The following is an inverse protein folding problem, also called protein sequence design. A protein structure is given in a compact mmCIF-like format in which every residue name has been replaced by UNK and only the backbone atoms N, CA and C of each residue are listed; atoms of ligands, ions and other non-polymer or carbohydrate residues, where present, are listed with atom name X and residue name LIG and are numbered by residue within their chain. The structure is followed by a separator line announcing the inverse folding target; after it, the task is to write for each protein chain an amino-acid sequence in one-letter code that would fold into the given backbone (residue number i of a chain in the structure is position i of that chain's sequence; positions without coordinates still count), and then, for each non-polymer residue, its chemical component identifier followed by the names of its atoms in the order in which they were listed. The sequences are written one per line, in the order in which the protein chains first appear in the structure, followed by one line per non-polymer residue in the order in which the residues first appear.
data_IF_320611802899
#
_entry.id   IF_320611802899
#
_cell.length_a   1.000
_cell.length_b   1.000
_cell.length_c   1.000
_cell.angle_alpha   90.00
_cell.angle_beta   90.00
_cell.angle_gamma   90.00
#
_symmetry.space_group_name_H-M   'P 1'
#
loop_
_entity.id
_entity.type
_entity.pdbx_description
1 polymer ?
#
# COMPACT_ATOMS: atom_id res chain seq x y z
N UNK A 1 -18.40 13.45 -67.61
CA UNK A 1 -18.78 12.74 -66.38
C UNK A 1 -17.21 12.81 -65.77
N UNK A 2 -16.17 13.96 -65.85
CA UNK A 2 -14.73 14.30 -65.30
C UNK A 2 -14.73 15.17 -64.04
N UNK A 3 -15.77 16.47 -64.57
CA UNK A 3 -15.57 17.09 -63.61
C UNK A 3 -16.09 16.95 -61.93
N UNK A 4 -16.77 15.97 -61.73
CA UNK A 4 -17.28 15.30 -60.74
C UNK A 4 -16.24 14.54 -59.52
N UNK A 5 -15.00 14.30 -60.10
CA UNK A 5 -13.68 13.60 -59.35
C UNK A 5 -13.08 14.46 -58.78
N UNK A 6 -13.06 15.82 -59.60
CA UNK A 6 -11.85 16.61 -58.84
C UNK A 6 -12.63 17.19 -58.19
N UNK A 7 -13.81 17.96 -57.82
CA UNK A 7 -14.21 18.57 -56.53
C UNK A 7 -14.87 17.51 -55.52
N UNK A 8 -14.38 16.60 -55.90
CA UNK A 8 -14.70 15.54 -54.61
C UNK A 8 -13.25 15.06 -54.07
N UNK A 9 -12.53 15.24 -55.15
CA UNK A 9 -10.90 15.40 -54.24
C UNK A 9 -10.06 16.92 -53.12
N UNK A 10 -11.01 17.87 -53.59
CA UNK A 10 -10.51 18.86 -53.37
C UNK A 10 -11.75 18.95 -52.22
N UNK A 11 -12.57 17.81 -51.97
CA UNK A 11 -13.67 18.26 -50.23
C UNK A 11 -12.97 17.58 -49.76
N UNK A 12 -12.38 16.14 -49.62
CA UNK A 12 -11.70 15.20 -49.12
C UNK A 12 -10.18 15.94 -48.52
N UNK A 13 -9.60 16.76 -49.62
CA UNK A 13 -8.11 17.39 -49.01
C UNK A 13 -8.36 19.01 -48.11
N UNK A 14 -9.48 19.49 -48.29
CA UNK A 14 -10.03 20.39 -47.03
C UNK A 14 -10.63 19.55 -46.09
N UNK A 15 -11.14 19.04 -46.09
CA UNK A 15 -11.27 18.03 -44.35
C UNK A 15 -10.34 17.31 -43.80
N UNK A 16 -9.08 17.35 -44.86
CA UNK A 16 -8.26 16.70 -43.71
C UNK A 16 -7.15 17.82 -43.27
N UNK A 17 -7.27 19.10 -43.61
CA UNK A 17 -6.57 19.95 -43.33
C UNK A 17 -7.14 20.77 -42.17
N UNK A 18 -8.82 20.60 -41.99
CA UNK A 18 -9.09 21.23 -40.66
C UNK A 18 -9.42 19.74 -39.40
N UNK A 19 -8.32 19.33 -39.26
CA UNK A 19 -8.31 18.22 -38.17
C UNK A 19 -6.47 18.26 -37.36
N UNK A 20 -5.80 19.57 -38.12
CA UNK A 20 -4.86 20.16 -37.20
C UNK A 20 -5.33 21.42 -36.71
N UNK A 21 -6.34 21.63 -35.75
CA UNK A 21 -6.61 22.70 -34.31
C UNK A 21 -6.31 21.77 -33.44
N UNK A 22 -4.76 22.63 -33.06
CA UNK A 22 -3.97 22.23 -31.84
C UNK A 22 -4.99 21.34 -30.40
N UNK A 23 -5.27 20.87 -30.50
CA UNK A 23 -6.03 20.19 -29.13
C UNK A 23 -6.07 21.19 -28.20
N UNK A 24 -6.31 21.90 -27.25
CA UNK A 24 -6.38 22.40 -25.99
C UNK A 24 -5.41 21.57 -25.28
N UNK A 25 -4.79 22.04 -24.82
CA UNK A 25 -3.27 21.57 -24.36
C UNK A 25 -3.88 21.66 -23.02
N UNK A 26 -4.36 20.20 -22.40
CA UNK A 26 -5.40 19.99 -21.14
C UNK A 26 -4.23 20.64 -20.54
N UNK A 27 -4.39 21.43 -19.51
CA UNK A 27 -3.61 21.83 -18.37
C UNK A 27 -4.06 20.77 -17.55
N UNK A 28 -2.66 20.28 -16.70
CA UNK A 28 -3.22 18.79 -16.28
C UNK A 28 -4.32 18.99 -15.09
N UNK A 29 -5.59 18.17 -15.11
CA UNK A 29 -6.25 18.36 -14.13
C UNK A 29 -5.58 17.89 -13.16
N UNK A 30 -5.62 18.92 -11.74
CA UNK A 30 -5.10 18.61 -10.33
C UNK A 30 -5.67 17.48 -10.20
N UNK A 31 -5.10 15.96 -10.24
CA UNK A 31 -5.81 14.56 -9.76
C UNK A 31 -6.50 15.20 -8.32
N UNK A 32 -7.57 14.99 -7.85
CA UNK A 32 -7.78 15.20 -6.22
C UNK A 32 -6.57 14.27 -6.18
N UNK A 33 -6.38 14.21 -4.38
CA UNK A 33 -5.06 13.41 -3.72
C UNK A 33 -6.48 12.36 -3.04
N UNK A 34 -5.53 11.24 -3.51
CA UNK A 34 -6.45 10.16 -2.55
C UNK A 34 -6.37 10.00 -1.34
N UNK A 35 -8.05 9.98 -0.54
CA UNK A 35 -7.45 10.06 0.91
C UNK A 35 -7.65 9.04 1.63
N UNK A 36 -7.67 8.13 0.94
CA UNK A 36 -7.45 6.88 1.79
C UNK A 36 -6.47 5.76 1.75
N UNK A 37 -5.84 4.88 2.79
CA UNK A 37 -5.00 3.89 2.56
C UNK A 37 -5.56 2.88 1.57
N UNK A 38 -4.58 2.47 1.01
CA UNK A 38 -4.92 1.21 0.46
C UNK A 38 -5.34 -0.47 1.32
N UNK A 39 -6.04 -0.99 1.01
CA UNK A 39 -6.31 -2.11 1.70
C UNK A 39 -5.10 -3.11 2.31
N UNK A 40 -3.81 -3.13 0.88
CA UNK A 40 -3.01 -3.17 1.60
C UNK A 40 -2.17 -2.90 2.75
N UNK A 41 -2.13 -1.20 2.47
CA UNK A 41 -1.63 -0.89 4.04
C UNK A 41 -1.77 -0.90 4.82
N UNK A 42 -3.38 -0.56 5.02
CA UNK A 42 -4.26 -1.11 6.34
C UNK A 42 -3.84 -2.50 6.48
N UNK A 43 -3.97 -3.43 6.19
CA UNK A 43 -3.39 -4.65 6.29
C UNK A 43 -2.25 -4.84 7.03
N UNK A 44 -1.20 -4.51 6.12
CA UNK A 44 0.31 -4.56 6.68
C UNK A 44 0.61 -3.61 8.43
N UNK A 45 -0.18 -2.53 8.32
CA UNK A 45 -0.30 -2.00 9.87
C UNK A 45 -0.96 -3.01 10.60
N UNK A 46 -1.87 -3.89 10.55
CA UNK A 46 -2.51 -4.89 11.44
C UNK A 46 -1.60 -5.78 11.78
N UNK A 47 -0.55 -5.91 10.68
CA UNK A 47 0.04 -7.48 11.03
C UNK A 47 2.01 -6.91 10.79
N UNK A 48 2.18 -5.88 11.20
CA UNK A 48 3.29 -5.35 11.61
C UNK A 48 3.37 -6.03 13.05
N UNK A 49 2.72 -5.58 13.70
CA UNK A 49 3.42 -6.09 14.96
C UNK A 49 1.98 -6.33 16.00
N UNK A 50 2.13 -7.56 16.21
CA UNK A 50 0.43 -8.14 17.12
C UNK A 50 0.05 -7.39 18.60
N UNK A 51 1.06 -6.56 19.22
CA UNK A 51 1.04 -5.63 20.47
C UNK A 51 0.29 -4.56 19.58
N UNK A 52 0.08 -4.34 18.38
CA UNK A 52 -0.67 -2.89 17.87
C UNK A 52 -1.81 -3.72 18.01
N UNK A 53 -2.62 -4.85 17.11
CA UNK A 53 -3.91 -5.46 17.61
C UNK A 53 -4.31 -5.63 18.83
N UNK A 54 -3.67 -5.80 19.66
CA UNK A 54 -3.97 -6.29 21.19
C UNK A 54 -4.46 -5.14 22.01
N UNK A 55 -3.88 -3.65 21.64
CA UNK A 55 -4.03 -2.30 22.33
C UNK A 55 -5.07 -1.97 21.63
N UNK A 56 -5.36 -1.86 19.96
CA UNK A 56 -6.52 -1.65 19.39
C UNK A 56 -8.21 -2.44 20.24
N UNK A 57 -7.82 -3.77 20.21
CA UNK A 57 -8.93 -4.81 20.61
C UNK A 57 -8.87 -4.27 22.54
N UNK A 58 -8.21 -4.09 23.38
CA UNK A 58 -8.13 -3.59 24.78
C UNK A 58 -9.43 -2.22 24.27
N UNK A 59 -8.75 -1.14 23.80
CA UNK A 59 -9.60 -0.24 23.89
C UNK A 59 -10.52 0.04 22.90
N UNK A 60 -10.56 -0.87 21.99
CA UNK A 60 -12.35 -1.38 21.12
C UNK A 60 -13.15 -1.49 22.46
N UNK A 61 -13.03 -2.41 23.33
CA UNK A 61 -13.91 -3.24 24.09
C UNK A 61 -14.02 -2.03 25.18
N UNK A 62 -13.20 -0.99 25.74
CA UNK A 62 -13.21 -0.20 26.28
C UNK A 62 -14.13 1.29 25.95
N UNK A 63 -14.20 1.39 24.75
CA UNK A 63 -15.35 2.98 24.23
C UNK A 63 -16.46 1.91 23.25
N UNK A 64 -16.53 0.94 22.97
CA UNK A 64 -17.62 0.03 22.33
C UNK A 64 -18.22 -1.38 22.71
N UNK A 65 -18.35 -1.17 24.53
CA UNK A 65 -18.38 -2.73 24.78
C UNK A 65 -19.50 -3.33 24.11
N UNK A 66 -20.50 -2.78 23.49
CA UNK A 66 -21.42 -3.34 22.33
C UNK A 66 -21.16 -4.43 21.23
N UNK A 67 -20.04 -3.78 20.65
CA UNK A 67 -19.32 -5.04 20.11
C UNK A 67 -18.97 -6.52 20.57
N UNK A 68 -18.60 -6.47 21.60
CA UNK A 68 -18.23 -7.70 22.53
C UNK A 68 -19.60 -8.09 22.50
N UNK A 69 -20.46 -7.77 22.69
CA UNK A 69 -22.00 -8.55 23.21
C UNK A 69 -22.44 -8.90 21.98
N UNK A 70 -22.00 -8.33 20.93
CA UNK A 70 -22.55 -9.00 19.67
C UNK A 70 -21.20 -9.97 18.64
N UNK A 71 -20.55 -10.04 19.31
CA UNK A 71 -19.19 -11.27 18.51
C UNK A 71 -19.23 -12.53 19.87
N UNK A 72 -19.26 -12.13 20.91
CA UNK A 72 -19.47 -13.03 21.86
C UNK A 72 -19.27 -14.86 21.79
N UNK A 73 -20.50 -14.83 21.06
CA UNK A 73 -21.07 -16.03 20.89
C UNK A 73 -19.66 -16.54 19.56
N UNK A 74 -19.26 -15.66 18.82
CA UNK A 74 -18.11 -16.54 17.80
C UNK A 74 -16.80 -16.13 18.77
N UNK A 75 -16.26 -15.31 19.45
CA UNK A 75 -15.22 -15.97 20.32
C UNK A 75 -15.15 -16.93 21.11
N UNK A 76 -16.19 -17.41 21.74
CA UNK A 76 -16.42 -18.27 22.60
C UNK A 76 -16.56 -19.89 21.57
N UNK A 77 -16.72 -19.38 20.49
CA UNK A 77 -16.52 -20.64 19.80
C UNK A 77 -15.21 -20.82 18.95
N UNK A 78 -14.51 -19.58 19.38
CA UNK A 78 -13.51 -19.97 18.44
C UNK A 78 -12.05 -20.35 19.59
N UNK A 79 -12.06 -19.88 20.89
CA UNK A 79 -11.94 -20.19 22.01
C UNK A 79 -12.11 -21.67 22.91
N UNK A 80 -13.35 -22.37 22.35
CA UNK A 80 -13.44 -23.51 22.64
C UNK A 80 -13.30 -24.48 21.74
N UNK A 81 -12.56 -23.90 20.74
CA UNK A 81 -12.11 -24.98 19.54
C UNK A 81 -11.08 -25.95 19.93
N UNK A 82 -11.10 -27.21 19.63
CA UNK A 82 -9.86 -28.32 20.55
C UNK A 82 -9.04 -28.07 19.53
N UNK A 83 -8.63 -28.15 18.71
CA UNK A 83 -7.39 -28.16 17.60
C UNK A 83 -7.55 -27.12 16.24
N UNK A 84 -6.59 -27.53 15.86
CA UNK A 84 -5.94 -26.11 14.50
C UNK A 84 -7.23 -26.54 13.49
N UNK A 85 -7.64 -28.07 13.60
CA UNK A 85 -8.93 -28.14 11.90
C UNK A 85 -10.10 -27.06 12.41
N UNK A 86 -10.62 -27.33 13.49
CA UNK A 86 -11.79 -26.47 14.38
C UNK A 86 -11.26 -25.21 14.34
N UNK A 87 -10.24 -24.68 14.38
CA UNK A 87 -10.11 -23.32 14.57
C UNK A 87 -10.25 -23.08 13.09
N UNK A 88 -9.38 -23.55 12.36
CA UNK A 88 -9.17 -23.07 10.63
C UNK A 88 -11.12 -23.23 10.18
N UNK A 89 -11.64 -24.50 10.28
CA UNK A 89 -13.28 -24.05 9.91
C UNK A 89 -14.10 -22.66 10.38
N UNK A 90 -13.41 -22.25 11.21
CA UNK A 90 -14.47 -21.19 11.68
C UNK A 90 -13.31 -19.62 11.41
N UNK A 91 -12.85 -19.77 10.29
CA UNK A 91 -12.05 -18.66 9.55
C UNK A 91 -12.86 -18.02 8.85
N UNK A 92 -14.27 -18.37 8.15
CA UNK A 92 -15.32 -17.41 7.71
C UNK A 92 -16.50 -16.51 8.42
N UNK A 93 -16.29 -16.98 9.78
CA UNK A 93 -17.00 -16.84 10.72
C UNK A 93 -16.49 -15.54 11.55
N UNK A 94 -14.74 -15.60 12.01
CA UNK A 94 -14.12 -15.06 12.71
C UNK A 94 -13.89 -13.79 12.15
N UNK A 95 -15.42 -12.53 12.01
CA UNK A 95 -15.08 -11.21 11.41
C UNK A 95 -15.41 -10.50 12.97
N UNK A 96 -14.55 -9.40 12.82
CA UNK A 96 -14.91 -7.90 14.16
C UNK A 96 -13.95 -8.34 14.71
N UNK A 97 -14.56 -8.39 16.35
CA UNK A 97 -13.63 -8.75 17.80
C UNK A 97 -13.42 -10.07 17.25
N UNK A 98 -13.87 -10.92 16.66
CA UNK A 98 -13.52 -12.38 16.72
C UNK A 98 -12.72 -12.88 15.81
N UNK A 99 -12.20 -11.87 14.84
CA UNK A 99 -10.73 -11.97 14.22
C UNK A 99 -9.73 -12.10 14.45
N UNK A 100 -9.51 -10.94 15.96
CA UNK A 100 -8.44 -11.12 16.85
C UNK A 100 -8.64 -12.49 17.94
N UNK A 101 -9.72 -12.86 18.28
CA UNK A 101 -10.07 -14.27 18.99
C UNK A 101 -9.18 -15.45 17.96
N UNK A 102 -9.28 -15.38 16.81
CA UNK A 102 -9.11 -16.31 16.34
C UNK A 102 -7.69 -16.24 15.61
N UNK A 103 -7.16 -14.85 15.70
CA UNK A 103 -5.64 -14.82 15.17
C UNK A 103 -4.45 -15.41 16.66
N UNK A 104 -4.90 -15.06 17.62
CA UNK A 104 -4.53 -15.56 18.86
C UNK A 104 -4.22 -16.93 19.15
N UNK A 105 -5.85 -17.76 18.72
CA UNK A 105 -5.61 -19.12 18.78
C UNK A 105 -4.61 -19.66 17.52
N UNK A 106 -4.68 -19.19 16.72
CA UNK A 106 -3.62 -19.39 15.43
C UNK A 106 -2.07 -18.97 15.65
N UNK A 107 -1.78 -18.24 16.68
CA UNK A 107 -0.67 -18.09 17.12
C UNK A 107 0.13 -19.13 18.06
N UNK A 108 -1.14 -19.38 18.92
CA UNK A 108 -0.61 -20.78 19.70
C UNK A 108 -0.63 -21.66 19.27
N UNK A 109 -0.75 -21.87 18.24
CA UNK A 109 -0.49 -23.57 17.01
C UNK A 109 1.13 -22.68 16.51
N UNK A 110 1.81 -21.98 16.49
CA UNK A 110 2.91 -21.71 15.87
C UNK A 110 3.20 -21.61 14.16
N UNK A 111 4.10 -22.31 14.24
CA UNK A 111 4.80 -22.82 12.96
C UNK A 111 4.41 -24.58 11.99
N UNK A 112 3.47 -24.90 13.17
CA UNK A 112 2.81 -25.93 12.50
C UNK A 112 1.75 -25.78 11.97
N UNK A 113 1.01 -24.16 11.89
CA UNK A 113 0.40 -24.41 11.54
C UNK A 113 0.09 -24.28 10.23
N UNK A 114 1.26 -24.18 9.63
CA UNK A 114 1.34 -23.57 7.71
C UNK A 114 1.29 -24.51 7.26
N UNK A 115 1.48 -25.73 7.01
CA UNK A 115 0.75 -27.17 6.01
C UNK A 115 -0.81 -26.96 6.10
N UNK A 116 -1.39 -26.62 7.64
CA UNK A 116 -2.93 -26.99 7.43
C UNK A 116 -3.71 -25.73 6.83
N UNK A 117 -2.85 -24.29 6.99
CA UNK A 117 -3.52 -23.66 6.51
C UNK A 117 -3.21 -23.53 4.81
N UNK A 118 -1.73 -23.85 4.24
CA UNK A 118 -1.92 -24.09 3.02
C UNK A 118 -2.90 -24.84 2.63
N UNK A 119 -3.25 -26.29 2.76
CA UNK A 119 -4.41 -27.54 2.68
C UNK A 119 -5.68 -26.62 1.99
N UNK A 120 -5.88 -25.59 3.68
CA UNK A 120 -7.04 -25.21 3.19
C UNK A 120 -6.97 -23.98 2.32
N UNK A 121 -6.49 -23.26 1.62
CA UNK A 121 -6.07 -22.45 0.48
C UNK A 121 -6.32 -22.73 -0.74
N UNK A 122 -5.81 -24.38 -0.71
CA UNK A 122 -5.50 -25.01 -1.65
C UNK A 122 -6.92 -25.61 -2.06
N UNK A 123 -7.54 -26.12 -0.86
CA UNK A 123 -8.94 -26.32 -1.49
C UNK A 123 -10.02 -25.83 -1.81
N UNK A 124 -10.28 -26.05 -2.70
CA UNK A 124 -11.25 -25.41 -4.24
C UNK A 124 -12.88 -25.40 -3.33
N UNK A 125 -12.90 -27.20 -3.09
CA UNK A 125 -14.40 -26.85 -2.00
C UNK A 125 -15.12 -26.07 -1.09
N UNK A 126 -13.67 -26.19 -0.11
CA UNK A 126 -13.83 -25.42 1.15
C UNK A 126 -14.25 -23.84 0.51
N UNK A 127 -12.89 -22.99 -0.27
CA UNK A 127 -13.50 -21.98 -1.03
C UNK A 127 -14.60 -21.80 -1.52
N UNK A 128 -14.51 -22.57 -2.58
CA UNK A 128 -16.12 -22.21 -3.05
C UNK A 128 -17.50 -22.28 -2.06
N UNK A 129 -17.65 -23.34 -1.00
CA UNK A 129 -18.71 -23.09 0.11
C UNK A 129 -18.28 -22.24 0.50
N UNK A 130 -17.37 -20.93 0.93
CA UNK A 130 -17.28 -20.04 1.60
C UNK A 130 -16.95 -18.75 0.44
N UNK A 131 -17.39 -19.13 -0.47
CA UNK A 131 -17.52 -17.42 -1.95
C UNK A 131 -17.81 -16.31 -1.31
N UNK A 132 -18.69 -16.09 -0.70
CA UNK A 132 -19.23 -14.87 -0.19
C UNK A 132 -17.94 -14.28 1.02
N UNK A 133 -17.34 -15.25 1.12
CA UNK A 133 -16.21 -14.95 2.57
C UNK A 133 -15.01 -15.02 1.98
N UNK A 134 -14.58 -15.51 1.10
CA UNK A 134 -13.63 -16.23 0.34
C UNK A 134 -12.43 -15.32 0.54
N UNK A 135 -12.62 -13.66 -0.16
CA UNK A 135 -11.75 -12.71 0.18
C UNK A 135 -11.27 -12.47 1.65
N UNK A 136 -12.17 -12.16 2.85
CA UNK A 136 -11.66 -12.15 4.36
C UNK A 136 -11.03 -13.52 4.61
N UNK A 137 -11.18 -14.75 4.09
CA UNK A 137 -10.70 -15.62 4.31
C UNK A 137 -9.73 -15.72 4.15
N UNK A 138 -9.17 -15.73 2.86
CA UNK A 138 -7.66 -15.56 2.09
C UNK A 138 -6.44 -14.55 2.99
N UNK A 139 -7.57 -13.29 3.80
CA UNK A 139 -7.03 -12.38 4.36
C UNK A 139 -6.10 -12.50 5.43
N UNK A 140 -7.26 -13.35 6.18
CA UNK A 140 -6.94 -14.22 7.41
C UNK A 140 -5.95 -15.13 7.60
N UNK A 141 -5.76 -16.39 6.85
CA UNK A 141 -5.26 -16.94 6.53
C UNK A 141 -3.93 -16.99 6.19
N UNK A 142 -3.72 -15.83 5.08
CA UNK A 142 -2.02 -15.30 4.90
C UNK A 142 -1.73 -14.64 6.35
N UNK A 143 -2.76 -13.95 6.95
CA UNK A 143 -2.96 -13.17 7.91
C UNK A 143 -1.57 -14.14 8.99
N UNK A 144 -2.58 -15.38 8.99
CA UNK A 144 -1.41 -16.45 9.84
C UNK A 144 -0.47 -17.20 9.53
N UNK A 145 -0.22 -17.35 8.05
CA UNK A 145 0.81 -17.70 7.68
C UNK A 145 2.04 -16.70 7.63
N UNK A 146 1.73 -15.19 8.21
CA UNK A 146 2.67 -13.94 8.62
C UNK A 146 3.44 -14.34 9.63
N UNK A 147 2.60 -14.90 10.71
CA UNK A 147 3.12 -15.10 12.13
C UNK A 147 3.50 -16.74 12.14
N UNK A 148 3.49 -17.58 10.86
CA UNK A 148 4.57 -18.65 10.86
C UNK A 148 5.99 -19.01 10.83
N UNK A 149 6.53 -17.69 10.57
CA UNK A 149 8.15 -17.42 10.69
C UNK A 149 8.26 -17.74 8.99
N UNK A 150 9.29 -18.97 8.45
CA UNK A 150 10.29 -19.12 7.55
C UNK A 150 8.59 -20.11 6.90
N UNK A 151 8.45 -20.93 7.72
CA UNK A 151 7.47 -21.68 7.80
C UNK A 151 5.82 -20.93 6.65
N UNK A 152 5.86 -20.20 6.88
CA UNK A 152 4.86 -18.87 6.79
C UNK A 152 5.34 -18.60 5.22
N UNK A 153 6.43 -17.84 5.41
CA UNK A 153 6.92 -17.50 3.72
C UNK A 153 6.80 -19.01 2.76
N UNK A 154 7.27 -19.97 3.16
CA UNK A 154 7.18 -21.52 2.12
C UNK A 154 6.08 -21.52 1.85
N UNK A 155 5.48 -21.67 3.37
CA UNK A 155 3.85 -21.92 2.45
C UNK A 155 3.27 -20.58 1.68
N UNK A 156 3.38 -19.44 1.63
CA UNK A 156 2.77 -18.45 0.86
C UNK A 156 3.30 -19.00 -0.65
N UNK A 157 4.42 -18.75 -0.33
CA UNK A 157 5.41 -19.49 -1.70
C UNK A 157 4.65 -20.74 -2.85
N UNK A 158 4.08 -21.51 -1.82
CA UNK A 158 3.90 -22.80 -2.10
C UNK A 158 2.10 -22.78 -2.67
N UNK A 159 1.72 -21.93 -2.18
CA UNK A 159 0.09 -21.68 -2.38
C UNK A 159 -0.09 -20.32 -3.08
N UNK A 160 1.02 -19.80 -3.56
CA UNK A 160 1.03 -18.89 -4.54
C UNK A 160 0.06 -18.90 -6.05
N UNK A 161 -0.01 -19.90 -6.52
CA UNK A 161 -0.70 -19.83 -7.37
C UNK A 161 -2.33 -20.13 -7.54
N UNK A 162 -2.71 -20.73 -6.30
CA UNK A 162 -4.04 -20.76 -5.35
C UNK A 162 -5.03 -19.55 -4.98
N UNK A 163 -3.90 -18.50 -5.06
CA UNK A 163 -4.81 -17.26 -4.48
C UNK A 163 -4.89 -16.54 -5.59
N UNK A 164 -6.46 -15.86 -5.47
CA UNK A 164 -6.45 -14.64 -6.36
C UNK A 164 -5.49 -13.40 -6.46
N UNK A 165 -5.60 -11.96 -6.87
CA UNK A 165 -4.80 -11.16 -7.33
C UNK A 165 -4.61 -10.47 -5.83
N UNK A 166 -5.61 -10.08 -5.38
CA UNK A 166 -6.00 -9.51 -4.06
C UNK A 166 -5.16 -10.55 -2.77
N UNK A 167 -5.74 -11.79 -2.54
CA UNK A 167 -4.69 -12.71 -1.80
C UNK A 167 -3.06 -12.87 -2.50
N UNK A 168 -2.48 -12.39 -3.70
CA UNK A 168 -1.55 -12.46 -3.54
C UNK A 168 -1.00 -11.16 -3.59
N UNK A 169 -1.21 -10.19 -3.79
CA UNK A 169 -1.21 -8.86 -3.40
C UNK A 169 -1.22 -8.54 -1.75
N UNK A 170 -1.85 -9.38 -0.60
CA UNK A 170 -1.55 -9.75 0.47
C UNK A 170 -0.36 -10.38 1.04
N UNK A 171 0.15 -11.74 0.35
CA UNK A 171 0.90 -12.11 0.51
C UNK A 171 2.30 -11.63 -0.03
N UNK A 172 2.43 -10.55 -0.84
CA UNK A 172 3.49 -9.93 -1.05
C UNK A 172 3.96 -8.70 0.31
N UNK A 173 2.77 -8.56 0.91
CA UNK A 173 2.87 -7.74 1.85
C UNK A 173 3.44 -8.79 3.00
N UNK A 174 3.26 -10.15 3.27
CA UNK A 174 3.62 -10.76 4.38
C UNK A 174 5.10 -11.26 4.26
N UNK A 175 5.60 -11.76 2.79
CA UNK A 175 6.59 -12.43 2.38
C UNK A 175 7.66 -10.87 3.06
N UNK A 176 6.76 -9.77 2.49
CA UNK A 176 8.29 -8.42 2.86
C UNK A 176 8.51 -8.37 4.27
N UNK A 177 7.38 -8.49 5.11
CA UNK A 177 7.39 -8.78 6.83
C UNK A 177 8.00 -9.86 7.04
N UNK A 178 8.27 -10.73 6.62
CA UNK A 178 8.97 -12.09 6.62
C UNK A 178 10.37 -12.27 6.16
N UNK A 179 10.82 -10.79 5.34
CA UNK A 179 12.34 -11.13 4.74
C UNK A 179 12.47 -12.07 4.21
N UNK A 180 11.68 -12.74 3.42
CA UNK A 180 11.84 -14.03 2.65
C UNK A 180 12.01 -13.49 1.39
N UNK A 181 13.72 -12.91 0.94
CA UNK A 181 14.12 -12.14 -0.02
C UNK A 181 14.15 -13.37 -1.53
N UNK A 182 14.03 -14.58 -0.84
CA UNK A 182 14.16 -15.59 -2.25
C UNK A 182 13.00 -15.52 -3.38
N UNK A 183 11.61 -14.69 -2.70
CA UNK A 183 10.14 -14.04 -3.54
C UNK A 183 10.51 -12.85 -4.60
N UNK A 184 11.56 -12.19 -4.06
CA UNK A 184 11.79 -10.73 -4.35
C UNK A 184 11.39 -11.16 -5.91
N UNK A 185 12.08 -12.02 -7.10
CA UNK A 185 11.54 -11.95 -8.27
C UNK A 185 10.04 -12.50 -8.82
N UNK A 186 9.19 -12.80 -7.89
CA UNK A 186 7.76 -13.35 -8.01
C UNK A 186 6.99 -12.56 -7.49
N UNK A 187 7.80 -11.27 -6.37
CA UNK A 187 6.75 -10.20 -6.07
C UNK A 187 6.73 -9.13 -7.15
N UNK A 188 8.17 -9.03 -7.64
CA UNK A 188 8.02 -8.20 -8.81
C UNK A 188 7.43 -8.73 -10.02
N UNK A 189 7.37 -10.13 -10.50
CA UNK A 189 6.93 -10.38 -11.59
C UNK A 189 5.06 -10.13 -11.71
N UNK A 190 4.83 -10.31 -10.36
CA UNK A 190 3.36 -9.68 -9.85
C UNK A 190 2.88 -8.40 -9.74
N UNK A 191 4.10 -7.60 -9.81
CA UNK A 191 3.87 -5.96 -9.28
C UNK A 191 3.80 -5.55 -11.19
N UNK A 192 4.27 -6.05 -12.08
CA UNK A 192 4.50 -6.06 -13.68
C UNK A 192 3.14 -6.44 -14.09
N UNK A 193 2.73 -7.33 -13.39
CA UNK A 193 1.17 -8.15 -14.21
C UNK A 193 0.29 -6.79 -14.02
N UNK A 194 0.13 -6.74 -12.11
CA UNK A 194 -0.85 -5.90 -11.38
C UNK A 194 -0.70 -4.01 -11.96
N UNK A 195 0.15 -3.51 -12.20
CA UNK A 195 0.53 -2.21 -12.42
C UNK A 195 -0.33 -1.69 -13.45
N UNK A 196 -0.51 -2.97 -14.59
CA UNK A 196 -1.33 -2.16 -15.47
C UNK A 196 -3.05 -2.37 -15.25
N UNK A 197 -3.38 -3.02 -14.14
CA UNK A 197 -4.78 -3.20 -14.12
C UNK A 197 -5.42 -1.91 -13.82
N UNK A 198 -6.87 -1.85 -13.75
CA UNK A 198 -7.42 -0.59 -12.59
C UNK A 198 -7.50 -0.80 -11.23
N UNK A 199 -7.07 -1.45 -10.52
CA UNK A 199 -6.83 -1.93 -8.84
C UNK A 199 -5.98 -1.73 -8.67
N UNK A 200 -5.44 -1.67 -7.13
CA UNK A 200 -4.49 -1.26 -6.52
C UNK A 200 -3.46 -2.25 -6.10
N UNK A 201 -3.87 -3.65 -6.64
CA UNK A 201 -3.27 -4.85 -6.44
C UNK A 201 -1.36 -4.72 -6.31
N UNK A 202 -1.16 -3.88 -7.19
CA UNK A 202 0.54 -3.42 -7.17
C UNK A 202 0.84 -3.10 -6.15
N UNK A 203 0.13 -2.09 -4.83
CA UNK A 203 0.77 -1.32 -3.77
C UNK A 203 1.14 -2.77 -2.97
N UNK A 204 0.66 -4.09 -2.77
CA UNK A 204 1.11 -5.09 -2.04
C UNK A 204 2.77 -5.81 -2.63
N UNK A 205 2.66 -5.60 -3.83
CA UNK A 205 4.53 -5.96 -4.36
C UNK A 205 5.34 -5.68 -4.02
N UNK A 206 4.86 -3.68 -4.05
CA UNK A 206 5.58 -2.52 -3.10
C UNK A 206 5.91 -2.37 -2.40
N UNK A 207 5.54 -3.24 -1.13
CA UNK A 207 5.34 -2.73 -0.02
C UNK A 207 6.50 -4.42 0.26
N UNK A 208 6.36 -4.74 -0.21
CA UNK A 208 6.92 -6.55 0.01
C UNK A 208 8.63 -6.16 -0.48
N UNK A 209 8.49 -5.70 -1.52
CA UNK A 209 10.37 -5.20 -2.06
C UNK A 209 10.66 -3.96 -1.51
N UNK A 210 9.89 -3.05 -0.88
CA UNK A 210 10.42 -2.03 0.05
C UNK A 210 10.95 -3.22 1.04
N UNK A 211 10.40 -3.73 1.53
CA UNK A 211 10.61 -4.05 2.99
C UNK A 211 11.84 -5.10 2.94
N UNK A 212 11.87 -5.83 1.66
CA UNK A 212 13.22 -7.01 1.50
C UNK A 212 14.22 -5.61 0.42
N UNK A 213 14.44 -4.65 0.70
CA UNK A 213 15.46 -3.24 0.15
C UNK A 213 15.64 -4.01 -1.40
N UNK A 214 14.94 -4.03 -2.59
CA UNK A 214 15.14 -5.09 -3.70
C UNK A 214 15.24 -3.31 -4.17
N UNK A 215 16.45 -2.86 -5.18
CA UNK A 215 16.70 -1.93 -6.00
C UNK A 215 15.04 -1.57 -6.85
N UNK A 216 14.57 -2.37 -7.28
CA UNK A 216 13.40 -2.53 -8.67
C UNK A 216 12.43 -1.68 -7.66
N UNK A 217 12.16 -1.91 -6.71
CA UNK A 217 10.79 -0.57 -5.88
C UNK A 217 11.52 0.52 -6.38
N UNK A 218 12.55 1.16 -6.03
CA UNK A 218 12.85 2.72 -6.07
C UNK A 218 12.80 3.10 -7.70
N UNK A 219 13.28 1.87 -8.52
CA UNK A 219 13.06 2.35 -9.80
C UNK A 219 11.48 2.39 -10.37
N UNK A 220 10.44 1.47 -10.07
CA UNK A 220 9.22 1.39 -9.97
C UNK A 220 8.13 2.94 -9.44
N UNK A 221 8.92 3.12 -8.34
CA UNK A 221 8.47 4.43 -7.34
C UNK A 221 8.63 5.31 -8.00
N UNK A 222 9.77 5.66 -8.91
CA UNK A 222 10.48 6.73 -9.54
C UNK A 222 9.69 7.01 -10.70
N UNK A 223 9.53 5.85 -11.41
CA UNK A 223 8.77 5.99 -12.71
C UNK A 223 7.56 6.54 -12.67
N UNK A 224 7.23 6.08 -11.37
CA UNK A 224 5.38 6.19 -10.70
C UNK A 224 5.22 8.04 -10.59
N UNK A 225 5.98 8.29 -10.13
CA UNK A 225 6.15 9.79 -9.64
C UNK A 225 6.80 10.56 -10.83
N UNK A 226 7.00 10.11 -11.35
CA UNK A 226 7.78 11.12 -12.87
C UNK A 226 6.50 11.34 -14.05
N UNK A 227 5.80 10.03 -14.09
CA UNK A 227 4.57 9.72 -14.71
C UNK A 227 3.43 10.15 -13.92
N UNK A 228 3.53 11.07 -12.86
CA UNK A 228 2.38 11.58 -12.26
C UNK A 228 1.29 10.69 -11.82
N UNK A 229 1.18 9.20 -11.55
CA UNK A 229 0.27 8.50 -10.45
C UNK A 229 0.62 9.01 -9.50
N UNK A 230 -0.41 9.58 -8.91
CA UNK A 230 -1.08 9.91 -7.72
C UNK A 230 -1.15 8.45 -6.66
N UNK A 231 -0.96 8.41 -5.74
CA UNK A 231 -1.74 7.08 -5.34
C UNK A 231 -1.29 7.41 -3.40
N UNK A 232 -2.11 6.92 -2.39
CA UNK A 232 -2.14 7.24 -0.69
C UNK A 232 -0.56 7.23 -0.40
N UNK A 233 -0.12 6.27 -0.62
CA UNK A 233 0.90 5.41 -0.57
C UNK A 233 2.62 6.51 -0.81
N UNK A 234 1.90 6.76 -1.85
CA UNK A 234 3.23 7.43 -2.48
C UNK A 234 4.96 8.03 -1.90
N UNK A 235 4.14 9.28 -1.27
CA UNK A 235 5.42 9.49 -0.37
C UNK A 235 5.76 8.42 1.15
N UNK A 236 4.65 8.18 1.53
CA UNK A 236 5.89 7.00 2.79
C UNK A 236 6.32 6.22 1.61
N UNK A 237 5.84 5.55 0.60
CA UNK A 237 6.91 4.56 -0.46
C UNK A 237 8.34 4.84 -0.76
N UNK A 238 8.06 6.28 -1.11
CA UNK A 238 9.76 7.16 -1.30
C UNK A 238 10.50 7.44 -0.31
N UNK A 239 9.48 8.02 0.89
CA UNK A 239 10.79 7.66 2.15
C UNK A 239 10.87 6.34 2.56
N UNK A 240 10.28 4.98 2.64
CA UNK A 240 10.78 3.69 2.83
C UNK A 240 12.03 3.41 2.09
N UNK A 241 11.88 3.31 0.67
CA UNK A 241 12.52 3.03 -0.39
C UNK A 241 14.29 3.53 -0.39
N UNK A 242 14.35 5.34 0.11
CA UNK A 242 15.02 6.05 0.58
C UNK A 242 16.37 6.19 -0.71
N UNK A 243 15.60 6.19 -2.33
CA UNK A 243 16.37 6.11 -3.20
C UNK A 243 16.71 8.18 -3.51
N UNK A 244 18.31 8.09 -3.58
CA UNK A 244 18.56 9.54 -3.93
C UNK A 244 18.00 10.43 -4.95
N UNK A 245 17.94 9.35 -6.22
CA UNK A 245 16.95 9.85 -7.21
C UNK A 245 15.76 10.33 -6.62
N UNK A 246 14.91 10.04 -5.76
CA UNK A 246 13.23 10.69 -5.38
C UNK A 246 13.67 11.95 -4.89
N UNK A 247 15.39 12.63 -4.49
CA UNK A 247 14.82 14.22 -4.09
C UNK A 247 14.69 14.85 -4.82
N UNK A 248 15.21 15.04 -5.88
CA UNK A 248 14.83 16.29 -6.71
C UNK A 248 12.89 16.11 -7.06
N UNK A 249 12.35 15.02 -7.78
CA UNK A 249 11.35 14.61 -7.88
C UNK A 249 10.20 15.14 -6.36
N UNK A 250 10.73 15.10 -5.24
CA UNK A 250 10.06 15.25 -3.72
C UNK A 250 10.32 17.02 -3.48
N UNK A 251 11.77 17.66 -4.02
CA UNK A 251 12.08 18.92 -4.06
C UNK A 251 10.93 19.36 -4.86
N UNK A 252 10.70 19.28 -6.23
CA UNK A 252 9.73 19.52 -7.35
C UNK A 252 8.23 19.78 -6.42
N UNK A 253 7.52 18.61 -5.99
CA UNK A 253 6.30 18.18 -5.38
C UNK A 253 6.44 19.31 -3.98
N UNK A 254 7.49 19.81 -3.21
CA UNK A 254 7.03 20.71 -2.13
C UNK A 254 6.83 21.65 -2.78
N UNK A 255 7.79 22.50 -3.68
CA UNK A 255 7.42 23.80 -3.96
C UNK A 255 6.15 24.12 -5.16
N UNK A 256 5.77 23.14 -6.32
CA UNK A 256 4.87 23.13 -6.95
C UNK A 256 3.86 22.01 -7.36
N UNK A 257 4.11 21.24 -6.27
CA UNK A 257 2.72 19.95 -5.68
C UNK A 257 1.45 20.85 -5.25
N UNK A 258 0.72 19.98 -5.64
CA UNK A 258 -0.87 20.33 -4.26
C UNK A 258 -0.83 20.60 -3.09
N UNK A 259 -0.89 21.64 -2.12
CA UNK A 259 -1.36 22.22 -1.13
C UNK A 259 -0.76 21.62 0.06
N UNK A 260 -2.02 20.17 -0.19
CA UNK A 260 -2.01 19.17 0.67
C UNK A 260 -1.33 18.14 0.70
N UNK A 261 -0.36 18.09 -0.30
CA UNK A 261 0.79 16.93 -0.55
C UNK A 261 2.47 17.47 -0.30
N UNK A 262 2.74 19.11 0.30
CA UNK A 262 3.40 19.45 0.51
C UNK A 262 4.47 19.14 1.31
N UNK A 263 3.46 18.70 2.40
CA UNK A 263 3.81 18.46 4.40
C UNK A 263 4.59 16.89 3.42
N UNK A 264 3.79 15.52 3.12
CA UNK A 264 4.05 14.67 2.75
C UNK A 264 5.26 14.52 1.90
N UNK A 265 5.98 15.14 0.96
CA UNK A 265 6.64 15.57 0.29
C UNK A 265 7.88 16.23 1.11
N UNK A 266 7.59 16.69 1.89
CA UNK A 266 9.01 17.11 2.92
C UNK A 266 9.39 16.23 3.63
N UNK A 267 8.48 15.29 4.15
CA UNK A 267 8.43 14.35 5.32
C UNK A 267 9.41 13.23 4.60
N UNK A 268 9.15 12.60 3.68
CA UNK A 268 9.86 11.73 2.41
C UNK A 268 11.03 12.65 2.27
N UNK A 269 11.47 13.82 1.42
CA UNK A 269 12.53 14.19 1.69
C UNK A 269 13.55 14.11 2.71
N UNK A 270 12.83 14.74 4.56
CA UNK A 270 13.45 14.57 5.69
C UNK A 270 13.90 13.09 5.77
N UNK A 271 13.28 12.07 5.41
CA UNK A 271 13.68 10.35 5.80
C UNK A 271 14.65 9.94 4.95
N UNK A 272 14.60 10.40 3.26
CA UNK A 272 15.62 9.99 2.48
C UNK A 272 17.00 11.13 3.02
N UNK A 273 16.90 12.38 3.55
CA UNK A 273 18.22 12.80 4.13
C UNK A 273 18.82 12.37 5.43
N UNK A 274 18.10 12.00 6.19
CA UNK A 274 18.67 11.36 7.48
C UNK A 274 19.31 9.56 6.86
N UNK A 275 19.45 9.13 5.96
CA UNK A 275 19.57 8.07 5.49
C UNK A 275 20.79 8.63 4.93
N UNK A 276 20.91 9.42 3.55
CA UNK A 276 22.15 9.83 3.01
C UNK A 276 22.83 10.68 3.31
N UNK A 277 22.81 11.43 4.54
CA UNK A 277 23.64 12.35 5.17
C UNK A 277 23.41 14.01 4.41
N UNK A 278 23.72 14.85 5.02
CA UNK A 278 23.53 16.04 4.77
C UNK A 278 24.85 16.51 3.49
N UNK A 279 25.86 15.45 3.27
CA UNK A 279 26.77 15.69 1.75
C UNK A 279 26.31 15.04 0.93
N UNK A 280 26.04 14.00 1.06
CA UNK A 280 25.01 13.44 0.13
C UNK A 280 23.42 14.16 -0.56
N UNK A 281 23.11 14.52 0.32
CA UNK A 281 21.51 14.91 -0.15
C UNK A 281 22.11 16.31 -0.95
N UNK A 282 22.88 17.40 -0.52
CA UNK A 282 23.50 18.31 -0.57
C UNK A 282 24.34 18.46 -2.04
N UNK A 283 25.04 17.49 -2.74
CA UNK A 283 25.22 16.82 -4.09
C UNK A 283 24.22 16.29 -4.84
N UNK A 284 22.84 15.22 -4.21
CA UNK A 284 21.56 15.53 -5.17
C UNK A 284 21.07 16.64 -5.52
N UNK A 285 21.07 17.61 -4.13
CA UNK A 285 20.01 18.69 -4.60
C UNK A 285 21.06 19.79 -5.94
N UNK A 286 22.24 19.52 -6.25
CA UNK A 286 23.27 20.19 -7.47
C UNK A 286 22.71 19.49 -8.61
N UNK A 287 22.26 18.19 -8.69
CA UNK A 287 22.09 17.31 -9.56
C UNK A 287 23.31 17.15 -10.97
N UNK A 288 23.11 16.83 -11.80
CA UNK A 288 24.12 16.72 -12.69
C UNK A 288 23.78 17.20 -14.08
N UNK A 289 22.83 17.56 -14.23
CA UNK A 289 22.02 17.52 -15.63
C UNK A 289 22.18 19.24 -16.27
N UNK A 290 23.09 19.63 -16.20
CA UNK A 290 23.05 20.80 -16.75
C UNK A 290 22.15 21.88 -16.80
N UNK A 291 20.98 22.28 -15.71
CA UNK A 291 19.75 23.12 -15.46
C UNK A 291 20.59 24.07 -14.61
N UNK A 292 20.62 25.51 -14.95
CA UNK A 292 20.73 26.50 -14.49
C UNK A 292 20.99 26.14 -13.06
N UNK A 293 22.62 26.49 -12.25
CA UNK A 293 23.00 25.58 -11.06
C UNK A 293 21.82 26.91 -9.88
N UNK A 294 21.10 25.69 -9.40
CA UNK A 294 20.73 26.25 -7.67
C UNK A 294 21.58 26.80 -6.84
N UNK A 295 21.70 27.93 -6.69
CA UNK A 295 22.79 28.77 -5.72
C UNK A 295 23.29 28.00 -4.32
N UNK A 296 24.54 27.94 -4.18
CA UNK A 296 24.70 26.83 -3.15
C UNK A 296 24.56 27.51 -1.99
N UNK A 297 24.13 29.01 -1.58
CA UNK A 297 23.58 29.26 -0.56
C UNK A 297 22.20 28.59 -0.41
N UNK A 298 20.95 28.74 -1.45
CA UNK A 298 19.80 28.40 -1.17
C UNK A 298 19.89 26.68 -1.12
N UNK A 299 20.85 25.82 -1.39
CA UNK A 299 20.97 24.45 -1.03
C UNK A 299 21.44 24.21 0.34
N UNK A 300 22.12 24.83 0.76
CA UNK A 300 22.47 24.58 2.22
C UNK A 300 21.16 25.46 2.86
N UNK A 301 20.43 26.49 3.15
CA UNK A 301 19.67 26.71 3.34
C UNK A 301 18.43 25.88 3.29
N UNK A 302 18.46 25.16 2.08
CA UNK A 302 17.03 23.71 2.16
C UNK A 302 17.85 22.64 2.89
N UNK A 303 19.23 21.84 2.73
CA UNK A 303 19.71 21.10 3.80
C UNK A 303 19.61 21.49 5.34
N UNK A 304 19.76 23.07 5.69
CA UNK A 304 19.10 23.23 7.02
C UNK A 304 17.98 22.79 7.52
N UNK A 305 17.31 23.53 6.70
CA UNK A 305 15.93 23.03 7.22
C UNK A 305 15.01 22.05 7.52
N UNK A 306 15.86 20.86 6.34
CA UNK A 306 15.18 20.02 6.47
C UNK A 306 15.97 18.98 7.75
N UNK A 307 17.44 19.12 8.24
CA UNK A 307 17.91 19.04 9.43
C UNK A 307 17.42 19.58 10.71
N UNK A 308 16.29 20.33 10.49
CA UNK A 308 15.43 20.56 11.85
C UNK A 308 14.57 19.82 12.41
N UNK A 309 14.50 18.77 11.15
CA UNK A 309 13.32 17.47 12.24
C UNK A 309 13.88 16.57 12.46
N UNK A 310 13.70 15.97 13.30
CA UNK A 310 14.79 14.14 13.47
C UNK A 310 13.79 13.21 13.09
N UNK A 311 14.57 11.89 12.58
CA UNK A 311 14.31 11.21 12.45
C UNK A 311 12.96 10.47 12.90
N UNK A 312 12.83 11.06 14.10
CA UNK A 312 11.87 10.54 15.01
C UNK A 312 10.40 10.72 14.61
N UNK A 313 10.64 12.56 14.16
CA UNK A 313 9.35 12.89 13.39
C UNK A 313 8.87 12.58 12.30
N UNK A 314 10.08 12.43 11.34
CA UNK A 314 9.40 11.47 10.28
C UNK A 314 8.83 10.35 10.31
N UNK A 315 9.17 9.68 11.36
CA UNK A 315 8.31 8.25 12.04
C UNK A 315 7.44 8.65 12.44
N UNK A 316 6.93 9.14 13.41
CA UNK A 316 5.77 9.75 13.86
C UNK A 316 4.65 10.42 12.63
N UNK A 317 5.15 11.66 11.55
CA UNK A 317 4.54 11.67 10.69
C UNK A 317 3.87 10.20 9.85
N UNK A 318 4.67 9.56 9.02
CA UNK A 318 4.26 8.39 8.81
C UNK A 318 3.70 7.51 9.36
N UNK A 319 3.65 6.92 10.66
CA UNK A 319 2.49 6.51 12.14
C UNK A 319 1.84 6.89 11.95
N UNK A 320 1.29 8.19 12.00
CA UNK A 320 -0.30 8.73 12.54
C UNK A 320 -0.86 9.09 11.10
N UNK A 321 -0.11 9.14 9.83
CA UNK A 321 -0.56 8.59 8.25
C UNK A 321 -1.57 7.31 8.17
N UNK A 322 -1.43 6.47 9.31
CA UNK A 322 -2.54 5.66 9.69
C UNK A 322 -3.51 5.97 10.35
N UNK A 323 -2.94 6.48 11.54
CA UNK A 323 -4.03 7.14 12.40
C UNK A 323 -4.74 8.20 12.38
N UNK A 324 -4.41 9.01 11.25
CA UNK A 324 -5.48 10.61 11.00
C UNK A 324 -6.87 9.91 10.59
N UNK A 325 -6.85 9.14 9.94
CA UNK A 325 -8.06 8.78 9.61
C UNK A 325 -9.41 7.93 10.86
N UNK A 326 -8.41 6.93 11.64
CA UNK A 326 -8.91 6.29 12.26
C UNK A 326 -9.95 7.52 13.44
N UNK A 327 -9.76 8.67 13.59
CA UNK A 327 -10.33 9.48 14.21
C UNK A 327 -10.96 10.21 13.62
N UNK A 328 -11.22 10.20 12.22
CA UNK A 328 -12.03 10.56 11.31
C UNK A 328 -13.57 10.18 11.22
N UNK A 329 -13.29 9.07 11.32
CA UNK A 329 -14.31 7.77 11.28
C UNK A 329 -15.13 8.12 12.85
N UNK A 330 -14.38 7.91 13.49
CA UNK A 330 -15.03 8.52 15.30
C UNK A 330 -16.02 10.21 15.46
N UNK A 331 -15.97 10.85 14.24
CA UNK A 331 -16.67 12.38 13.97
C UNK A 331 -17.59 12.57 13.67
N UNK A 332 -17.85 11.49 12.50
CA UNK A 332 -19.14 11.65 11.40
C UNK A 332 -20.47 10.49 12.05
N UNK A 333 -20.67 10.12 13.73
CA UNK A 333 -21.79 9.63 14.20
C UNK A 333 -22.49 10.28 15.14
N UNK A 334 -22.48 12.08 14.58
CA UNK A 334 -22.87 12.42 15.68
C UNK A 334 -23.62 13.78 15.46
N UNK A 335 -24.68 13.91 13.84
CA UNK A 335 -26.03 14.36 13.51
C UNK A 335 -26.83 13.27 12.74
N UNK A 336 -27.51 13.23 13.70
CA UNK A 336 -29.08 12.76 13.16
C UNK A 336 -29.71 13.96 12.81
N UNK A 337 -30.52 13.98 11.57
CA UNK A 337 -32.02 14.96 11.51
C UNK A 337 -32.40 14.56 12.64
N UNK A 338 -32.97 15.85 13.15
CA UNK A 338 -34.42 16.03 14.33
C UNK A 338 -35.44 16.64 12.98
N UNK A 339 -36.31 15.87 12.99
CA UNK A 339 -37.74 16.13 12.43
C UNK A 339 -38.49 15.13 13.15
#
# INVERSE_FOLDING_TARGET
MSKNRDEKRRRKKQKTRSRGVARPTMQPRHRQPVAMPSAQTMWRTMHLDFAVQEKLIETTMDVQPFLWKRDASKIRQIEQATDLAAVLDLTPVATGLADYAWLKRMREFGTSAAPAIVTRLQSDDWMRLHRKASAGAQERLIGALRWCGNAGSDALIDCWDTLDDYGRSLACVAIGLLNAHSAADRLWAFFESARSAPTTHWIGPLWGLIDLADARAADALLELVLARVAFYEQYGFLCRAGDQRAVRPLVAAMLDGPEELRADAMWALTGIAHRLGRKRLGEALRGDDGIAETPAETIEMLVDRIFLYSQQDVERHFETFCDRHASSLSSTQGHGPQH
#
